data_IF_171591353508
#
_entry.id   IF_171591353508
#
_cell.length_a   1.000
_cell.length_b   1.000
_cell.length_c   1.000
_cell.angle_alpha   90.00
_cell.angle_beta   90.00
_cell.angle_gamma   90.00
#
_symmetry.space_group_name_H-M   'P 1'
#
loop_
_entity.id
_entity.type
_entity.pdbx_description
1 polymer ?
#
# COMPACT_ATOMS: atom_id res chain seq x y z
N UNK A 1 12.68 -3.74 65.30
CA UNK A 1 12.88 -4.61 63.88
C UNK A 1 11.76 -3.59 62.80
N UNK A 2 10.36 -3.70 63.09
CA UNK A 2 9.39 -3.44 62.56
C UNK A 2 9.46 -1.78 62.15
N UNK A 3 10.16 -0.67 63.02
CA UNK A 3 10.44 0.41 62.73
C UNK A 3 11.47 0.94 61.61
N UNK A 4 12.32 0.28 61.68
CA UNK A 4 13.69 0.00 60.33
C UNK A 4 13.20 -0.52 59.08
N UNK A 5 12.32 -1.46 58.92
CA UNK A 5 11.58 -2.07 57.70
C UNK A 5 10.37 -1.10 57.02
N UNK A 6 9.83 0.11 57.57
CA UNK A 6 9.25 0.62 57.06
C UNK A 6 9.68 2.01 56.30
N UNK A 7 11.03 2.49 57.08
CA UNK A 7 11.49 3.70 55.89
C UNK A 7 12.19 2.79 54.50
N UNK A 8 12.54 1.88 54.96
CA UNK A 8 13.10 0.76 53.64
C UNK A 8 12.47 0.60 52.83
N UNK A 9 11.09 -0.23 53.37
CA UNK A 9 10.03 -0.58 52.31
C UNK A 9 9.44 1.20 51.79
N UNK A 10 9.75 2.08 51.91
CA UNK A 10 8.90 3.75 51.10
C UNK A 10 10.07 3.70 50.32
N UNK A 11 11.23 3.61 50.61
CA UNK A 11 12.38 4.24 49.89
C UNK A 11 12.12 3.38 48.59
N UNK A 12 12.19 1.77 48.60
CA UNK A 12 11.93 0.93 47.62
C UNK A 12 10.53 1.16 46.53
N UNK A 13 9.88 1.23 47.12
CA UNK A 13 8.63 1.83 46.62
C UNK A 13 8.60 3.41 45.56
N UNK A 14 9.23 4.26 46.43
CA UNK A 14 9.77 5.60 45.74
C UNK A 14 10.57 5.23 44.60
N UNK A 15 11.55 4.58 45.15
CA UNK A 15 12.42 4.40 43.40
C UNK A 15 12.01 3.79 42.66
N UNK A 16 10.92 2.67 42.96
CA UNK A 16 10.43 1.74 41.96
C UNK A 16 9.42 3.25 41.22
N UNK A 17 8.47 3.60 41.84
CA UNK A 17 7.90 4.97 41.53
C UNK A 17 8.37 5.65 40.06
N UNK A 18 9.60 6.31 40.78
CA UNK A 18 10.51 7.16 40.27
C UNK A 18 11.01 6.50 38.46
N UNK A 19 11.58 5.39 39.00
CA UNK A 19 12.22 4.67 37.85
C UNK A 19 10.52 4.41 36.59
N UNK A 20 9.60 4.02 36.93
CA UNK A 20 7.87 3.73 36.01
C UNK A 20 7.98 5.19 35.57
N UNK A 21 8.14 6.40 36.39
CA UNK A 21 8.11 8.02 36.03
C UNK A 21 8.47 8.19 35.04
N UNK A 22 9.96 7.86 35.09
CA UNK A 22 11.30 8.01 34.63
C UNK A 22 10.62 7.49 32.76
N UNK A 23 10.73 6.08 32.57
CA UNK A 23 10.60 5.49 31.76
C UNK A 23 8.90 5.78 30.71
N UNK A 24 8.37 6.20 31.77
CA UNK A 24 6.82 7.04 30.64
C UNK A 24 7.35 8.21 30.41
N UNK A 25 7.89 8.87 31.00
CA UNK A 25 8.49 10.53 30.56
C UNK A 25 9.25 10.11 29.37
N UNK A 26 10.19 9.03 29.44
CA UNK A 26 11.11 8.65 28.21
C UNK A 26 10.03 8.81 27.00
N UNK A 27 9.65 7.60 27.19
CA UNK A 27 8.41 7.45 26.07
C UNK A 27 7.38 8.59 25.31
N UNK A 28 6.96 9.75 26.48
CA UNK A 28 6.38 10.66 25.72
C UNK A 28 7.70 11.53 24.99
N UNK A 29 8.52 11.70 25.53
CA UNK A 29 9.64 12.84 24.79
C UNK A 29 9.86 12.15 23.27
N UNK A 30 10.12 10.89 23.44
CA UNK A 30 10.54 10.08 22.14
C UNK A 30 9.30 10.74 21.19
N UNK A 31 8.26 11.08 21.85
CA UNK A 31 7.19 10.89 20.57
C UNK A 31 6.75 12.86 20.21
N UNK A 32 7.74 13.44 21.75
CA UNK A 32 7.21 14.59 20.81
C UNK A 32 8.99 15.13 20.50
N UNK A 33 9.93 14.82 20.73
CA UNK A 33 11.18 15.15 20.11
C UNK A 33 11.11 14.60 18.18
N UNK A 34 10.41 13.30 18.45
CA UNK A 34 10.07 12.95 17.09
C UNK A 34 10.48 13.74 15.43
N UNK A 35 11.05 13.96 14.79
CA UNK A 35 11.50 15.13 13.77
C UNK A 35 10.08 14.71 12.71
N UNK A 36 9.15 15.89 12.81
CA UNK A 36 8.04 16.15 11.89
C UNK A 36 8.62 16.03 10.80
N UNK A 37 7.72 15.70 9.93
CA UNK A 37 7.74 15.32 8.67
C UNK A 37 7.64 16.65 7.44
N UNK A 38 8.69 17.28 6.72
CA UNK A 38 8.24 18.90 6.30
C UNK A 38 6.97 18.40 5.41
N UNK A 39 6.05 18.63 5.64
CA UNK A 39 4.84 18.34 4.85
C UNK A 39 4.66 19.99 4.43
N UNK A 40 5.07 21.00 5.00
CA UNK A 40 4.48 22.35 4.96
C UNK A 40 5.89 22.91 4.70
N UNK A 41 7.00 22.59 3.65
CA UNK A 41 8.20 23.05 3.81
C UNK A 41 7.88 24.58 2.71
N UNK A 42 7.73 25.58 2.62
CA UNK A 42 7.62 27.17 2.05
C UNK A 42 8.78 26.93 0.78
N UNK A 43 10.04 26.04 0.89
CA UNK A 43 10.74 25.90 0.21
C UNK A 43 10.81 24.85 -0.83
N UNK A 44 10.14 24.20 -0.87
CA UNK A 44 9.37 22.57 -1.87
C UNK A 44 9.01 23.36 -2.95
N UNK A 45 9.06 22.37 -4.10
CA UNK A 45 8.74 22.67 -5.19
C UNK A 45 7.08 22.19 -5.42
N UNK A 46 6.48 22.92 -6.00
CA UNK A 46 5.34 22.89 -5.77
C UNK A 46 4.82 22.25 -7.15
N UNK A 47 3.83 20.77 -7.71
CA UNK A 47 3.49 20.53 -8.59
C UNK A 47 1.62 19.87 -8.65
N UNK A 48 1.21 20.46 -8.91
CA UNK A 48 -0.23 20.22 -8.41
C UNK A 48 -0.89 19.66 -9.69
N UNK A 49 -0.11 19.42 -10.63
CA UNK A 49 -0.55 18.44 -11.66
C UNK A 49 0.67 17.46 -12.15
N UNK A 50 0.87 16.19 -11.69
CA UNK A 50 1.55 14.89 -12.13
C UNK A 50 1.56 14.40 -13.95
N UNK A 51 2.48 14.18 -14.21
CA UNK A 51 2.09 13.32 -16.05
C UNK A 51 2.31 11.81 -15.35
N UNK A 52 2.96 11.68 -13.80
CA UNK A 52 2.95 10.41 -13.26
C UNK A 52 4.41 9.23 -13.93
N UNK A 53 5.55 10.27 -14.37
CA UNK A 53 6.55 9.58 -14.60
C UNK A 53 7.47 9.24 -13.23
N UNK A 54 7.78 7.96 -12.44
CA UNK A 54 8.68 8.05 -11.86
C UNK A 54 10.19 7.58 -12.33
N UNK A 55 11.35 7.55 -11.66
CA UNK A 55 12.53 7.37 -12.12
C UNK A 55 13.14 7.04 -10.74
N UNK A 56 13.65 5.75 -10.60
CA UNK A 56 15.01 5.36 -9.55
C UNK A 56 16.13 5.41 -10.53
N UNK A 57 17.18 6.41 -9.60
CA UNK A 57 18.73 6.64 -10.14
C UNK A 57 19.44 5.88 -9.43
N UNK A 58 20.22 4.93 -9.32
CA UNK A 58 21.21 4.32 -8.41
C UNK A 58 20.72 4.23 -6.96
N UNK A 59 19.32 3.98 -6.75
CA UNK A 59 18.60 3.99 -5.69
C UNK A 59 18.60 2.73 -4.66
N UNK A 60 19.79 3.39 -3.48
CA UNK A 60 20.03 2.54 -2.09
C UNK A 60 19.51 2.85 -0.89
N UNK A 61 18.64 2.17 -0.58
CA UNK A 61 18.08 2.43 1.23
C UNK A 61 17.86 0.65 2.19
N UNK A 62 17.81 1.61 3.25
CA UNK A 62 17.70 0.58 4.00
C UNK A 62 17.01 0.75 5.54
N UNK A 63 16.15 -0.03 6.15
CA UNK A 63 15.31 0.53 7.32
C UNK A 63 16.47 0.39 8.37
N UNK A 64 17.58 -0.44 8.64
CA UNK A 64 18.38 -0.19 9.77
C UNK A 64 19.64 0.08 9.38
N UNK A 65 21.08 0.71 9.69
CA UNK A 65 21.61 0.97 9.24
C UNK A 65 23.02 -0.38 9.11
N UNK A 66 23.47 -0.15 8.26
CA UNK A 66 24.06 -1.01 7.09
C UNK A 66 23.25 -2.73 6.86
N UNK A 67 21.99 -2.51 7.10
CA UNK A 67 21.58 -3.27 5.85
C UNK A 67 20.58 -2.79 5.43
N UNK A 68 21.33 -2.88 4.24
CA UNK A 68 20.80 -2.71 2.81
C UNK A 68 19.56 -3.37 2.24
N UNK A 69 18.25 -2.87 2.25
CA UNK A 69 17.38 -3.96 1.24
C UNK A 69 17.21 -3.48 -0.02
N UNK A 70 17.20 -2.29 -0.81
CA UNK A 70 17.22 -1.79 -2.09
C UNK A 70 19.17 -1.68 -1.92
N UNK A 71 19.80 -1.72 -3.80
CA UNK A 71 21.21 -2.10 -3.77
C UNK A 71 21.15 -1.50 -5.14
N UNK A 72 21.01 -0.22 -5.55
CA UNK A 72 21.23 0.41 -6.79
C UNK A 72 20.74 -0.16 -7.63
N UNK A 73 19.32 0.83 -7.56
CA UNK A 73 17.62 0.00 -7.86
C UNK A 73 17.94 1.04 -9.15
N UNK A 74 17.65 0.94 -10.34
CA UNK A 74 17.58 1.90 -11.86
C UNK A 74 16.25 1.61 -12.52
N UNK A 75 15.21 2.03 -12.37
CA UNK A 75 14.08 1.67 -13.24
C UNK A 75 13.70 2.90 -13.65
N UNK A 76 13.18 3.26 -14.42
CA UNK A 76 11.89 4.10 -14.95
C UNK A 76 10.35 3.36 -15.10
N UNK A 77 9.35 4.44 -15.38
CA UNK A 77 8.21 4.08 -15.32
C UNK A 77 7.42 4.98 -16.24
N UNK A 78 6.92 4.94 -17.43
CA UNK A 78 6.39 6.11 -17.91
C UNK A 78 5.26 6.67 -17.47
N UNK A 79 4.56 7.76 -17.81
CA UNK A 79 3.05 8.00 -17.79
C UNK A 79 1.92 7.19 -18.29
N UNK A 80 1.41 6.24 -17.35
CA UNK A 80 0.08 5.61 -17.64
C UNK A 80 0.61 4.31 -18.01
N UNK A 81 1.78 3.75 -18.03
CA UNK A 81 2.55 2.27 -17.90
C UNK A 81 1.91 1.95 -16.63
N UNK A 82 1.18 0.74 -16.67
CA UNK A 82 1.67 -0.88 -15.49
C UNK A 82 2.43 -1.65 -15.62
N UNK A 83 3.54 -1.28 -14.27
CA UNK A 83 4.04 -2.32 -14.18
C UNK A 83 3.69 -3.05 -12.73
N UNK A 84 4.39 -4.49 -12.80
CA UNK A 84 3.47 -5.57 -12.14
C UNK A 84 5.00 -5.94 -11.54
N UNK A 85 5.81 -5.28 -10.22
CA UNK A 85 6.55 -5.73 -9.28
C UNK A 85 6.46 -7.37 -8.39
N UNK A 86 7.16 -8.04 -9.19
CA UNK A 86 7.41 -9.61 -8.59
C UNK A 86 8.95 -9.89 -8.10
N UNK A 87 8.95 -10.80 -6.77
CA UNK A 87 9.59 -11.14 -6.57
C UNK A 87 9.61 -12.04 -4.85
N UNK A 88 10.71 -12.67 -4.25
CA UNK A 88 10.21 -12.93 -3.14
C UNK A 88 9.84 -12.00 -2.04
N UNK A 89 9.18 -12.70 -1.07
CA UNK A 89 8.93 -11.76 0.11
C UNK A 89 10.10 -11.29 0.92
N UNK A 90 10.21 -10.33 0.99
CA UNK A 90 11.29 -9.42 1.83
C UNK A 90 12.60 -9.10 0.71
N UNK A 91 12.17 -9.47 -0.62
CA UNK A 91 12.85 -8.73 -2.16
C UNK A 91 13.20 -7.13 -2.29
N UNK A 92 12.28 -6.16 -1.17
CA UNK A 92 12.25 -5.03 -2.02
C UNK A 92 10.94 -4.14 -2.46
N UNK A 93 9.92 -5.02 -2.59
CA UNK A 93 8.94 -4.37 -3.60
C UNK A 93 7.83 -3.35 -2.66
N UNK A 94 7.92 -3.97 -1.51
CA UNK A 94 6.85 -2.36 -0.36
C UNK A 94 7.79 -1.16 -0.13
N UNK A 95 9.24 -1.86 -0.51
CA UNK A 95 10.48 -0.84 0.00
C UNK A 95 10.28 0.29 -1.46
N UNK A 96 10.43 -0.10 -2.09
CA UNK A 96 10.23 0.64 -3.86
C UNK A 96 8.62 1.31 -3.27
N UNK A 97 7.43 1.06 -3.04
CA UNK A 97 6.26 2.01 -2.74
C UNK A 97 6.61 2.79 -1.83
N UNK A 98 7.16 2.34 -0.52
CA UNK A 98 7.24 3.51 0.56
C UNK A 98 8.22 4.25 0.19
N UNK A 99 9.57 4.32 -0.89
CA UNK A 99 9.86 5.33 -1.30
C UNK A 99 9.18 5.98 -2.04
N UNK A 100 7.91 5.59 -3.43
CA UNK A 100 7.46 6.52 -4.37
C UNK A 100 6.36 7.45 -3.29
N UNK A 101 5.81 7.01 -2.30
CA UNK A 101 4.78 7.54 -1.39
C UNK A 101 6.21 8.89 -0.40
N UNK A 102 7.23 8.51 -0.75
CA UNK A 102 8.34 9.08 0.38
C UNK A 102 8.10 9.32 1.65
N UNK A 103 7.40 7.99 2.44
CA UNK A 103 8.07 7.26 3.70
C UNK A 103 8.71 7.88 4.03
N UNK A 104 10.14 7.11 3.73
CA UNK A 104 11.21 7.51 3.41
C UNK A 104 12.15 8.03 2.63
N UNK A 105 12.95 8.33 2.87
CA UNK A 105 14.56 9.34 1.73
C UNK A 105 15.05 7.90 1.27
N UNK A 106 15.36 8.22 0.26
CA UNK A 106 16.57 7.57 -0.50
C UNK A 106 18.52 7.42 0.48
N UNK A 107 19.13 6.52 0.54
CA UNK A 107 20.23 6.58 1.33
C UNK A 107 21.22 6.95 0.75
N UNK A 108 21.34 6.70 -0.74
CA UNK A 108 22.62 7.00 -1.94
C UNK A 108 21.07 7.19 -2.71
N UNK A 109 21.33 7.74 -3.57
CA UNK A 109 20.77 8.26 -5.69
C UNK A 109 19.62 8.98 -5.22
N UNK A 110 18.73 8.74 -5.79
CA UNK A 110 17.83 9.31 -6.38
C UNK A 110 16.49 8.72 -6.72
N UNK A 111 15.21 8.98 -6.16
CA UNK A 111 13.79 8.63 -6.65
C UNK A 111 13.15 9.84 -7.34
N UNK A 112 12.89 10.09 -8.62
CA UNK A 112 12.21 11.61 -9.01
C UNK A 112 10.63 10.97 -9.65
N UNK A 113 10.06 11.89 -9.46
CA UNK A 113 8.60 12.17 -10.64
C UNK A 113 8.83 13.29 -11.10
N UNK A 114 8.24 13.18 -12.26
CA UNK A 114 8.60 14.07 -13.80
C UNK A 114 9.59 15.00 -14.02
N UNK A 115 10.51 13.98 -13.56
CA UNK A 115 12.17 14.95 -13.54
C UNK A 115 12.34 15.20 -12.22
N UNK A 116 11.50 15.56 -11.33
CA UNK A 116 11.71 16.86 -10.27
C UNK A 116 12.33 15.66 -8.93
N UNK A 117 13.27 15.53 -8.21
CA UNK A 117 13.62 14.81 -6.90
C UNK A 117 12.43 15.02 -6.02
N UNK A 118 11.91 13.67 -5.26
CA UNK A 118 10.92 13.94 -4.39
C UNK A 118 11.20 14.21 -3.29
N UNK A 119 12.43 14.54 -2.92
CA UNK A 119 13.23 15.50 -1.92
C UNK A 119 12.59 17.21 -1.65
N UNK A 120 12.74 17.55 -3.11
CA UNK A 120 12.35 18.71 -3.50
C UNK A 120 10.82 18.89 -3.49
N UNK A 121 9.87 18.08 -3.99
CA UNK A 121 8.38 18.35 -3.71
C UNK A 121 7.51 18.35 -2.52
N UNK A 122 6.59 19.53 -2.87
CA UNK A 122 5.93 19.18 -1.69
C UNK A 122 5.27 17.64 -1.19
N UNK A 123 5.03 17.70 -0.11
CA UNK A 123 4.21 16.31 0.64
C UNK A 123 3.08 16.16 0.04
N UNK A 124 2.91 17.10 0.33
CA UNK A 124 0.95 17.55 -0.36
C UNK A 124 0.76 17.58 -1.80
N UNK A 125 1.57 18.18 -2.31
CA UNK A 125 1.22 17.85 -4.12
C UNK A 125 1.53 16.43 -4.03
N UNK A 126 2.50 15.82 -4.06
CA UNK A 126 3.26 14.49 -3.97
C UNK A 126 2.09 13.56 -4.05
N UNK A 127 2.04 13.18 -2.12
CA UNK A 127 0.67 11.97 -1.84
C UNK A 127 -0.70 13.03 -2.24
N UNK A 128 -1.13 13.96 -2.39
CA UNK A 128 -2.31 14.12 -2.80
C UNK A 128 -2.59 13.86 -4.57
N UNK A 129 -1.56 13.34 -5.21
CA UNK A 129 -1.99 12.51 -6.45
C UNK A 129 -1.20 11.40 -6.43
N UNK A 130 -1.04 10.70 -5.36
CA UNK A 130 -0.75 9.27 -4.88
C UNK A 130 -2.02 8.59 -4.78
N UNK A 131 -2.66 7.30 -5.32
CA UNK A 131 -4.20 6.42 -4.90
C UNK A 131 -3.28 4.91 -4.55
N UNK A 132 -3.98 4.49 -3.32
CA UNK A 132 -3.40 3.26 -2.84
C UNK A 132 -4.29 2.73 -2.98
N UNK A 133 -4.57 1.13 -3.11
CA UNK A 133 -5.65 0.11 -3.04
C UNK A 133 -4.82 -0.77 -2.24
N UNK A 134 -4.93 -0.67 -0.93
CA UNK A 134 -3.81 -1.97 -0.22
C UNK A 134 -4.85 -3.49 -0.02
N UNK A 135 -3.94 -4.70 0.09
CA UNK A 135 -4.23 -5.88 0.23
C UNK A 135 -5.19 -5.97 1.23
N UNK A 136 -5.24 -5.46 2.45
CA UNK A 136 -6.09 -5.39 3.69
C UNK A 136 -6.70 -4.11 3.13
N UNK A 137 -8.21 -4.16 2.85
CA UNK A 137 -9.21 -2.56 2.46
C UNK A 137 -9.62 -1.98 3.98
N UNK A 138 -8.70 -0.80 4.41
CA UNK A 138 -9.01 -0.04 5.66
C UNK A 138 -10.03 0.72 5.40
N UNK A 139 -10.36 0.49 6.53
CA UNK A 139 -12.26 1.68 6.28
C UNK A 139 -12.57 2.16 8.01
N UNK A 140 -12.16 3.36 8.01
CA UNK A 140 -12.48 4.25 8.96
C UNK A 140 -14.00 4.16 9.15
N UNK A 141 -14.24 4.31 11.01
CA UNK A 141 -15.58 3.90 11.21
C UNK A 141 -16.29 5.26 11.20
N UNK A 142 -17.46 4.84 10.18
CA UNK A 142 -18.35 6.13 9.58
C UNK A 142 -18.94 5.60 8.56
N UNK A 143 -19.65 6.38 7.93
CA UNK A 143 -20.87 5.79 6.74
C UNK A 143 -20.08 5.65 5.34
N UNK A 144 -20.67 4.34 4.75
CA UNK A 144 -20.28 4.05 3.06
C UNK A 144 -19.69 5.52 2.30
N UNK A 145 -20.48 6.26 2.59
CA UNK A 145 -20.67 7.81 1.93
C UNK A 145 -18.94 8.49 2.48
N UNK A 146 -18.92 8.88 3.70
CA UNK A 146 -17.71 8.80 4.06
C UNK A 146 -16.64 8.37 4.19
N UNK A 147 -16.57 6.84 3.87
CA UNK A 147 -15.75 6.46 3.39
C UNK A 147 -15.18 6.33 1.82
N UNK A 148 -15.67 6.67 1.22
CA UNK A 148 -15.61 7.11 -0.53
C UNK A 148 -15.17 8.39 -0.23
N UNK A 149 -15.80 9.39 0.30
CA UNK A 149 -15.36 11.20 0.04
C UNK A 149 -13.64 11.09 0.97
N UNK A 150 -13.11 10.50 1.86
CA UNK A 150 -12.34 10.55 2.55
C UNK A 150 -10.89 11.57 1.60
N UNK A 151 -11.08 11.19 0.86
CA UNK A 151 -9.69 11.71 -0.25
C UNK A 151 -10.08 12.66 -1.17
N UNK A 152 -11.55 13.07 -0.87
CA UNK A 152 -12.21 14.16 -1.04
C UNK A 152 -13.69 14.75 -0.59
N UNK A 153 -13.54 15.29 0.59
CA UNK A 153 -14.58 15.67 1.23
C UNK A 153 -15.68 16.43 0.83
N UNK A 154 -15.19 17.25 -0.35
CA UNK A 154 -16.33 18.19 -0.82
C UNK A 154 -17.03 17.47 -2.15
N UNK A 155 -16.55 16.49 -2.52
CA UNK A 155 -17.05 15.42 -3.57
C UNK A 155 -18.57 15.97 -2.97
N UNK A 156 -19.59 15.76 -3.87
CA UNK A 156 -20.54 16.10 -4.34
C UNK A 156 -21.60 14.72 -4.12
N UNK A 157 -22.61 14.40 -3.58
CA UNK A 157 -23.32 12.82 -3.74
C UNK A 157 -23.19 11.98 -5.24
N UNK A 158 -23.81 12.71 -6.13
CA UNK A 158 -23.42 12.56 -7.76
C UNK A 158 -22.06 11.54 -8.17
N UNK A 159 -20.92 12.93 -7.35
CA UNK A 159 -19.71 12.26 -7.81
C UNK A 159 -19.70 10.76 -7.02
N UNK A 160 -19.72 10.84 -5.95
CA UNK A 160 -20.03 9.29 -4.88
C UNK A 160 -20.52 8.07 -5.80
N UNK A 161 -21.87 8.66 -5.83
CA UNK A 161 -21.99 7.63 -6.99
C UNK A 161 -22.11 6.80 -8.05
N UNK A 162 -21.14 8.22 -8.49
CA UNK A 162 -20.14 7.47 -9.99
C UNK A 162 -19.06 6.56 -9.40
N UNK A 163 -18.21 7.35 -8.90
CA UNK A 163 -17.77 6.26 -8.16
C UNK A 163 -17.54 5.17 -7.61
N UNK A 164 -18.78 4.88 -6.76
CA UNK A 164 -19.14 3.65 -6.23
C UNK A 164 -19.77 2.67 -7.82
N UNK A 165 -20.11 2.90 -8.56
CA UNK A 165 -20.97 2.48 -9.95
C UNK A 165 -19.66 2.25 -10.81
N UNK A 166 -18.69 2.62 -10.65
CA UNK A 166 -17.74 1.97 -11.66
C UNK A 166 -16.39 1.04 -10.93
N UNK A 167 -16.69 1.46 -9.59
CA UNK A 167 -16.30 0.27 -9.06
C UNK A 167 -17.38 -0.64 -8.52
N UNK A 168 -18.24 -0.87 -9.08
CA UNK A 168 -18.69 -2.13 -8.91
C UNK A 168 -19.76 -2.34 -7.77
N UNK A 169 -19.97 -0.99 -6.85
CA UNK A 169 -19.96 -1.06 -4.89
C UNK A 169 -21.44 -0.36 -5.08
N UNK A 170 -22.20 0.53 -6.23
CA UNK A 170 -23.76 1.52 -6.14
C UNK A 170 -24.49 0.17 -5.48
N UNK A 171 -24.43 -1.07 -6.67
CA UNK A 171 -25.57 -2.23 -6.34
C UNK A 171 -26.07 -2.17 -5.05
N UNK A 172 -24.64 -3.19 -3.98
CA UNK A 172 -24.76 -3.99 -2.58
C UNK A 172 -24.94 -2.78 -2.04
N UNK A 173 -24.30 -1.11 -2.05
CA UNK A 173 -24.91 -0.32 -1.20
C UNK A 173 -26.26 0.07 -1.26
N UNK A 174 -27.13 0.42 -2.26
CA UNK A 174 -28.30 0.62 -2.17
C UNK A 174 -29.13 -0.62 -1.56
N UNK A 175 -28.64 -1.78 -1.32
CA UNK A 175 -29.15 -2.67 -0.72
C UNK A 175 -29.32 -2.86 0.91
N UNK A 176 -28.29 -2.06 1.36
CA UNK A 176 -28.00 -1.77 2.74
C UNK A 176 -28.90 -0.71 2.95
N UNK A 177 -29.82 -1.16 4.42
CA UNK A 177 -30.45 -0.74 5.29
C UNK A 177 -31.30 0.88 5.07
N UNK A 178 -29.44 2.24 5.08
CA UNK A 178 -29.42 3.37 4.96
C UNK A 178 -28.78 4.01 3.82
N UNK A 179 -28.59 2.65 3.28
CA UNK A 179 -27.72 3.12 1.22
C UNK A 179 -26.27 3.45 1.96
N UNK A 180 -26.05 4.44 1.64
CA UNK A 180 -24.60 4.92 1.36
C UNK A 180 -24.69 6.05 2.81
N UNK A 181 -25.54 6.18 3.35
CA UNK A 181 -25.54 6.55 5.28
C UNK A 181 -25.01 5.20 6.07
N UNK A 182 -25.26 4.62 5.11
CA UNK A 182 -24.90 2.63 6.34
C UNK A 182 -23.68 2.78 6.55
N UNK A 183 -23.94 2.62 7.90
CA UNK A 183 -22.33 2.64 9.23
C UNK A 183 -21.19 1.37 8.71
N UNK A 184 -20.26 1.14 8.48
CA UNK A 184 -19.40 0.28 8.08
C UNK A 184 -18.86 -0.63 9.41
N UNK A 185 -19.00 0.06 10.47
CA UNK A 185 -18.28 -0.50 11.76
C UNK A 185 -16.94 -0.01 11.82
N UNK A 186 -16.06 -0.72 13.13
CA UNK A 186 -14.78 -0.47 13.44
C UNK A 186 -13.94 -1.49 11.95
N UNK A 187 -13.46 -0.88 11.80
CA UNK A 187 -12.73 -1.04 10.28
C UNK A 187 -13.49 -1.92 9.13
N UNK A 188 -14.56 -1.42 9.13
CA UNK A 188 -15.67 -2.14 8.09
C UNK A 188 -16.06 -3.62 8.61
N UNK A 189 -16.29 -3.93 10.05
CA UNK A 189 -16.54 -5.21 10.46
C UNK A 189 -17.74 -5.56 9.86
N UNK A 190 -18.68 -4.66 10.16
CA UNK A 190 -20.25 -5.03 8.76
C UNK A 190 -20.61 -5.24 7.32
N UNK A 191 -19.19 -5.51 6.92
CA UNK A 191 -18.49 -5.27 5.51
C UNK A 191 -17.82 -6.96 5.10
N UNK A 192 -18.65 -7.54 4.42
CA UNK A 192 -17.29 -8.51 3.90
C UNK A 192 -16.24 -8.05 2.91
N UNK A 193 -15.16 -8.72 2.60
CA UNK A 193 -14.16 -8.60 2.11
C UNK A 193 -14.09 -7.89 0.75
N UNK A 194 -14.76 -8.44 -0.06
CA UNK A 194 -15.09 -7.81 -1.48
C UNK A 194 -16.23 -6.86 -1.54
N UNK A 195 -16.95 -6.20 -0.26
CA UNK A 195 -17.45 -4.77 -0.54
C UNK A 195 -16.80 -4.13 0.00
N UNK A 196 -15.68 -4.21 0.98
CA UNK A 196 -14.50 -3.44 1.55
C UNK A 196 -13.99 -2.82 0.25
N UNK A 197 -13.54 -3.91 -0.23
CA UNK A 197 -12.59 -3.86 -1.53
C UNK A 197 -13.03 -2.75 -2.60
N UNK A 198 -14.38 -2.75 -2.85
CA UNK A 198 -15.04 -2.37 -3.98
C UNK A 198 -15.29 -0.86 -3.21
N UNK A 199 -15.26 -0.48 -1.76
CA UNK A 199 -15.46 0.77 -1.25
C UNK A 199 -14.17 1.64 -1.48
N UNK A 200 -12.68 0.66 -1.35
CA UNK A 200 -11.73 1.23 -1.80
C UNK A 200 -11.68 1.55 -2.93
N UNK A 201 -11.67 1.24 -3.93
CA UNK A 201 -11.53 1.24 -5.67
C UNK A 201 -12.57 2.20 -5.39
N UNK A 202 -13.37 2.74 -5.15
CA UNK A 202 -14.57 3.51 -4.74
C UNK A 202 -13.68 5.04 -4.39
N UNK A 203 -13.18 4.91 -3.29
CA UNK A 203 -12.65 6.20 -3.02
C UNK A 203 -10.99 6.20 -4.11
N UNK A 204 -10.23 5.51 -4.80
CA UNK A 204 -9.18 5.74 -5.62
C UNK A 204 -9.60 6.25 -6.87
N UNK A 205 -10.97 5.53 -7.08
CA UNK A 205 -11.80 6.31 -8.40
C UNK A 205 -12.31 8.01 -8.24
N UNK A 206 -12.68 7.94 -6.91
CA UNK A 206 -12.99 9.33 -6.78
C UNK A 206 -12.04 9.85 -6.34
N UNK A 207 -10.97 9.64 -6.16
CA UNK A 207 -9.60 10.75 -5.65
C UNK A 207 -8.99 11.13 -6.92
N UNK A 208 -9.17 10.02 -7.93
CA UNK A 208 -8.61 10.55 -9.20
C UNK A 208 -7.19 10.31 -9.54
N UNK A 209 -5.89 9.48 -8.81
CA UNK A 209 -4.70 10.11 -9.03
C UNK A 209 -4.03 9.62 -10.32
N UNK A 210 -2.22 10.23 -10.42
CA UNK A 210 -1.81 9.75 -11.37
C UNK A 210 -1.25 8.61 -11.04
N UNK A 211 -0.50 8.71 -10.14
CA UNK A 211 -0.12 7.28 -9.74
C UNK A 211 -0.77 6.18 -8.57
N UNK A 212 -0.93 5.40 -9.16
CA UNK A 212 -1.94 4.52 -8.39
C UNK A 212 -0.66 3.18 -8.16
N UNK A 213 -0.84 2.62 -6.34
CA UNK A 213 -0.29 1.69 -6.24
C UNK A 213 -1.47 0.68 -5.92
N UNK A 214 -1.44 -0.61 -6.30
CA UNK A 214 -2.27 -1.74 -5.97
C UNK A 214 -1.27 -2.62 -4.91
N UNK A 215 -1.52 -2.76 -3.78
CA UNK A 215 -0.88 -3.96 -3.44
C UNK A 215 -1.96 -5.24 -3.17
N UNK A 216 -1.79 -6.45 -3.99
CA UNK A 216 -2.92 -7.50 -3.52
C UNK A 216 -4.16 -7.47 -3.63
N UNK A 217 -4.69 -6.83 -4.44
CA UNK A 217 -5.68 -6.49 -3.99
C UNK A 217 -7.34 -7.67 -4.57
N UNK A 218 -7.20 -8.84 -4.32
CA UNK A 218 -7.78 -9.86 -4.49
C UNK A 218 -7.85 -11.12 -3.37
N UNK A 219 -6.94 -11.55 -2.61
CA UNK A 219 -6.78 -12.49 -1.99
C UNK A 219 -7.80 -13.20 -1.35
N UNK A 220 -8.71 -12.24 -0.96
CA UNK A 220 -9.90 -13.28 0.06
C UNK A 220 -10.91 -12.83 -0.21
N UNK A 221 -11.52 -12.82 -1.56
CA UNK A 221 -12.61 -12.82 -2.37
C UNK A 221 -13.53 -14.60 -2.71
N UNK A 222 -14.55 -14.53 -2.76
CA UNK A 222 -15.48 -15.01 -3.30
C UNK A 222 -15.32 -15.50 -4.94
N UNK A 223 -15.70 -16.01 -6.03
CA UNK A 223 -14.94 -16.36 -7.42
C UNK A 223 -16.75 -14.98 -8.08
N UNK A 224 -17.33 -15.17 -7.52
CA UNK A 224 -18.16 -13.57 -8.39
C UNK A 224 -17.66 -12.44 -8.56
N UNK A 225 -17.55 -12.11 -6.65
CA UNK A 225 -17.09 -11.00 -6.58
C UNK A 225 -15.85 -10.82 -6.57
N UNK A 226 -14.78 -11.41 -7.39
CA UNK A 226 -13.11 -10.96 -7.60
C UNK A 226 -13.72 -10.73 -8.68
N UNK A 227 -14.67 -11.31 -9.59
CA UNK A 227 -14.78 -10.59 -11.15
C UNK A 227 -15.22 -9.26 -11.43
N UNK A 228 -16.46 -9.23 -10.42
CA UNK A 228 -16.58 -7.57 -9.97
C UNK A 228 -15.53 -6.84 -9.61
N UNK A 229 -14.57 -7.32 -8.88
CA UNK A 229 -13.42 -6.53 -8.22
C UNK A 229 -11.97 -6.38 -9.30
N UNK A 230 -11.58 -7.39 -10.17
CA UNK A 230 -11.50 -7.28 -10.85
C UNK A 230 -11.71 -6.10 -12.15
N UNK A 231 -12.80 -5.83 -12.81
CA UNK A 231 -13.27 -5.37 -13.40
C UNK A 231 -13.30 -3.63 -13.09
N UNK A 232 -13.85 -3.61 -11.58
CA UNK A 232 -13.46 -2.75 -11.25
C UNK A 232 -12.32 -1.75 -10.94
N UNK A 233 -10.80 -2.86 -10.99
CA UNK A 233 -9.57 -2.62 -11.23
C UNK A 233 -9.42 -1.84 -12.50
N UNK A 234 -9.66 -3.45 -13.58
CA UNK A 234 -8.92 -2.59 -14.85
C UNK A 234 -9.44 -1.26 -15.42
N UNK A 235 -11.09 -0.62 -14.38
CA UNK A 235 -11.18 0.52 -14.89
C UNK A 235 -10.41 1.56 -14.38
N UNK A 236 -9.96 1.27 -13.25
CA UNK A 236 -9.59 2.30 -12.06
C UNK A 236 -8.01 2.27 -12.81
N UNK A 237 -7.31 1.58 -13.26
CA UNK A 237 -5.46 1.62 -14.03
C UNK A 237 -5.91 2.32 -15.22
N UNK A 238 -6.41 2.55 -15.69
CA UNK A 238 -6.70 3.28 -17.06
C UNK A 238 -6.20 4.75 -17.06
N UNK A 239 -5.30 5.19 -17.85
CA UNK A 239 -4.42 6.00 -17.83
C UNK A 239 -3.94 6.31 -16.65
N UNK A 240 -3.39 5.80 -15.48
CA UNK A 240 -2.75 5.96 -14.08
C UNK A 240 -1.76 5.16 -14.49
N UNK A 241 -0.19 5.66 -13.98
CA UNK A 241 0.85 5.13 -13.57
C UNK A 241 0.86 3.98 -12.92
N UNK A 242 0.86 3.05 -12.61
CA UNK A 242 0.43 2.08 -12.33
C UNK A 242 1.34 0.90 -11.33
N UNK A 243 1.38 0.78 -10.08
CA UNK A 243 2.37 -0.19 -9.67
C UNK A 243 1.76 -1.29 -8.84
N UNK A 244 1.89 -2.30 -9.36
CA UNK A 244 1.03 -3.62 -8.62
C UNK A 244 2.02 -4.73 -7.89
N UNK A 245 1.72 -4.61 -7.24
CA UNK A 245 2.49 -6.15 -6.58
C UNK A 245 1.85 -7.07 -6.25
N UNK A 246 2.20 -7.69 -7.11
CA UNK A 246 1.69 -9.04 -7.37
C UNK A 246 2.32 -10.42 -6.46
N UNK A 247 0.95 -10.80 -6.47
CA UNK A 247 1.07 -12.41 -5.91
C UNK A 247 -0.02 -13.00 -6.66
N UNK A 248 -0.76 -12.74 -7.46
CA UNK A 248 -1.42 -13.58 -8.00
C UNK A 248 -0.91 -13.13 -9.89
N UNK A 249 -0.84 -14.40 -10.52
CA UNK A 249 -0.94 -14.59 -12.05
C UNK A 249 -1.61 -13.88 -12.79
N UNK A 250 -2.66 -13.22 -12.42
CA UNK A 250 -3.45 -12.55 -12.95
C UNK A 250 -3.63 -11.16 -13.18
N UNK A 251 -3.24 -10.86 -12.66
CA UNK A 251 -2.54 -9.37 -11.82
C UNK A 251 -1.26 -9.28 -12.95
N UNK A 252 -0.15 -10.45 -13.34
CA UNK A 252 1.05 -9.88 -13.94
C UNK A 252 0.25 -10.22 -15.40
N UNK A 253 -0.41 -10.73 -15.40
CA UNK A 253 -0.96 -10.63 -17.25
C UNK A 253 -1.09 -9.63 -17.72
N UNK A 254 -1.88 -8.54 -16.95
CA UNK A 254 -2.32 -7.42 -17.47
C UNK A 254 -1.23 -6.06 -17.34
N UNK A 255 0.11 -6.63 -16.87
CA UNK A 255 0.83 -5.80 -16.82
C UNK A 255 1.90 -5.13 -18.20
N UNK A 256 1.84 -4.27 -18.47
CA UNK A 256 2.38 -3.78 -19.60
C UNK A 256 3.90 -3.93 -19.90
N UNK A 257 4.34 -4.60 -18.18
CA UNK A 257 5.68 -4.58 -18.16
C UNK A 257 6.23 -5.07 -16.68
N UNK A 258 6.95 -6.48 -16.43
CA UNK A 258 7.15 -6.95 -15.22
C UNK A 258 8.21 -6.42 -14.62
N UNK A 259 8.63 -5.77 -13.55
CA UNK A 259 9.85 -6.01 -12.69
C UNK A 259 9.99 -6.58 -12.28
N UNK A 260 10.78 -7.62 -11.98
CA UNK A 260 11.51 -8.90 -10.83
C UNK A 260 12.45 -8.75 -10.14
N UNK A 261 12.50 -8.25 -9.12
CA UNK A 261 13.08 -7.64 -7.58
C UNK A 261 13.98 -8.68 -7.29
N UNK A 262 15.33 -8.73 -6.96
CA UNK A 262 15.39 -10.04 -6.02
C UNK A 262 17.40 -9.60 -5.78
N UNK A 263 16.80 -9.75 -4.29
CA UNK A 263 18.08 -9.37 -3.60
C UNK A 263 18.46 -7.93 -3.40
N UNK A 264 16.89 -7.51 -3.55
CA UNK A 264 17.25 -5.81 -3.94
C UNK A 264 17.30 -5.48 -5.01
N UNK A 265 17.96 -5.63 -6.27
CA UNK A 265 18.03 -5.27 -7.35
C UNK A 265 16.85 -5.59 -8.40
N UNK A 266 16.84 -4.67 -9.28
CA UNK A 266 16.09 -4.97 -11.01
C UNK A 266 17.37 -6.51 -11.39
N UNK A 267 16.44 -7.33 -11.22
CA UNK A 267 16.98 -8.45 -11.83
C UNK A 267 16.63 -9.41 -13.74
N UNK A 268 15.34 -8.83 -13.80
CA UNK A 268 14.71 -9.26 -14.86
C UNK A 268 13.55 -8.01 -15.04
N UNK A 269 13.86 -7.44 -16.65
CA UNK A 269 12.69 -6.78 -17.00
C UNK A 269 12.30 -7.15 -18.30
N UNK A 270 10.40 -7.09 -18.63
CA UNK A 270 9.98 -7.66 -19.81
C UNK A 270 8.58 -8.00 -19.85
N UNK A 271 8.08 -8.32 -20.70
CA UNK A 271 6.60 -8.57 -20.95
C UNK A 271 6.78 -10.07 -20.22
N UNK A 272 5.30 -10.69 -19.80
CA UNK A 272 5.06 -11.71 -18.92
C UNK A 272 5.64 -13.11 -20.27
N UNK A 273 5.51 -12.69 -21.45
CA UNK A 273 5.49 -13.86 -21.96
C UNK A 273 7.45 -13.29 -22.40
N UNK A 274 7.96 -12.50 -22.75
CA UNK A 274 9.45 -12.71 -22.27
C UNK A 274 10.16 -12.99 -21.65
N UNK A 275 9.48 -12.89 -20.09
CA UNK A 275 9.88 -13.11 -18.95
C UNK A 275 10.61 -15.00 -18.57
N UNK A 276 9.10 -15.28 -19.48
CA UNK A 276 8.77 -17.20 -19.45
C UNK A 276 9.59 -17.74 -20.10
N UNK A 277 9.93 -17.09 -21.54
CA UNK A 277 10.52 -17.47 -22.62
C UNK A 277 12.33 -17.44 -22.21
N UNK A 278 12.17 -16.41 -21.10
CA UNK A 278 13.85 -17.03 -20.82
C UNK A 278 14.53 -17.51 -19.47
N UNK A 279 13.30 -18.21 -19.21
CA UNK A 279 13.72 -19.48 -18.16
C UNK A 279 14.26 -18.76 -16.75
N UNK A 280 14.14 -17.50 -16.76
CA UNK A 280 15.04 -16.22 -15.55
C UNK A 280 14.43 -16.96 -14.30
N UNK A 281 14.43 -15.99 -13.17
CA UNK A 281 14.16 -16.12 -11.97
C UNK A 281 12.48 -15.64 -12.31
N UNK A 282 12.00 -14.46 -13.02
CA UNK A 282 10.57 -14.78 -12.94
C UNK A 282 9.83 -16.29 -13.46
N UNK A 283 10.24 -17.22 -14.11
CA UNK A 283 9.78 -18.52 -15.02
C UNK A 283 9.76 -19.46 -13.33
N UNK A 284 11.08 -19.37 -12.64
CA UNK A 284 11.18 -20.21 -11.62
C UNK A 284 10.41 -19.93 -10.31
N UNK A 285 9.72 -18.68 -10.09
CA UNK A 285 8.75 -17.85 -9.23
C UNK A 285 7.34 -18.54 -9.87
N UNK A 286 6.87 -18.28 -11.13
CA UNK A 286 5.66 -18.67 -11.32
C UNK A 286 5.77 -20.85 -11.53
N UNK A 287 6.79 -21.14 -11.81
CA UNK A 287 6.77 -22.58 -11.29
C UNK A 287 6.63 -23.31 -9.99
N UNK A 288 6.97 -22.38 -9.14
CA UNK A 288 6.73 -22.37 -7.25
C UNK A 288 5.41 -22.19 -7.18
N UNK A 289 4.91 -21.06 -7.76
CA UNK A 289 3.76 -20.46 -7.61
C UNK A 289 3.07 -21.89 -7.59
N UNK A 290 2.83 -22.13 -9.10
CA UNK A 290 2.15 -23.32 -9.45
C UNK A 290 1.88 -24.36 -8.96
N UNK A 291 3.27 -24.92 -8.84
CA UNK A 291 3.01 -25.87 -7.58
C UNK A 291 2.47 -26.54 -6.20
N UNK A 292 2.73 -25.03 -5.79
CA UNK A 292 1.77 -24.98 -4.57
C UNK A 292 0.76 -24.68 -4.47
N UNK A 293 0.18 -23.85 -5.42
CA UNK A 293 -1.65 -24.11 -5.56
C UNK A 293 -1.64 -25.64 -6.21
N UNK A 294 -1.34 -26.10 -7.13
CA UNK A 294 -1.59 -27.46 -7.40
C UNK A 294 -1.55 -28.52 -6.40
N UNK A 295 -1.05 -28.50 -5.23
CA UNK A 295 -0.85 -28.98 -4.39
C UNK A 295 -1.80 -28.92 -2.85
N UNK A 296 -2.17 -27.66 -2.61
CA UNK A 296 -3.24 -27.36 -2.09
C UNK A 296 -4.63 -27.85 -2.49
N UNK A 297 -4.80 -28.46 -4.10
CA UNK A 297 -5.71 -28.24 -4.04
C UNK A 297 -6.37 -29.93 -4.45
N UNK A 298 -5.10 -30.70 -4.23
CA UNK A 298 -5.16 -31.86 -3.89
C UNK A 298 -5.15 -32.51 -2.89
N UNK A 299 -4.85 -31.55 -1.48
CA UNK A 299 -4.56 -31.56 -0.10
C UNK A 299 -5.84 -31.41 0.24
N UNK A 300 -6.86 -30.50 0.49
CA UNK A 300 -8.06 -30.40 0.10
C UNK A 300 -8.96 -31.37 0.40
N UNK A 301 -9.12 -32.57 -0.60
CA UNK A 301 -9.85 -33.58 -0.75
C UNK A 301 -9.52 -34.69 0.04
N UNK A 302 -9.14 -34.95 1.08
CA UNK A 302 -8.83 -36.38 2.08
C UNK A 302 -9.46 -36.13 3.23
N UNK A 303 -9.95 -34.92 3.59
CA UNK A 303 -10.70 -35.32 5.19
C UNK A 303 -12.00 -34.51 5.10
N UNK A 304 -13.08 -35.52 4.53
CA UNK A 304 -14.20 -35.71 3.85
C UNK A 304 -15.14 -36.74 3.51
N UNK A 305 -14.60 -37.79 4.58
CA UNK A 305 -15.39 -39.20 5.13
C UNK A 305 -15.58 -39.36 6.65
#
# INVERSE_FOLDING_TARGET
IWQLYRPIQFFTNASNMLTRSFAGAERIFEVIDAKAEPFDDPQAVRLPKLEGRVEFRDAFFGYDPGKPVLKGVDLVVDPGEMIGLVGKSGAGKSTLINLICRFYDVDRGAVHVDGTDIRQLSLGDLRGQIGMVAQESFLFNGSIFENICYARPDASFAEVMRAAKAANAHEFIVQKPDGYDSKVGERGDKLSGGEKQRISIARAILHDPKILILDEATSSVDTPTEKKVQEAIQRLVQGRTTFAIAHRLSTLRNADRLVVIDEGKVAEVGTHQELMEREGIFYKLVNTQQQTTAVMAVGGGKDAD
#
